data_IF_383693776156
#
_entry.id   IF_383693776156
#
_cell.length_a   1.000
_cell.length_b   1.000
_cell.length_c   1.000
_cell.angle_alpha   90.00
_cell.angle_beta   90.00
_cell.angle_gamma   90.00
#
_symmetry.space_group_name_H-M   'P 1'
#
loop_
_entity.id
_entity.type
_entity.pdbx_description
1 polymer ?
#
# COMPACT_ATOMS: atom_id res chain seq x y z
N UNK A 1 31.70 -17.30 1.25
CA UNK A 1 31.77 -16.19 1.24
C UNK A 1 30.45 -16.03 1.05
N UNK A 2 29.03 -16.50 1.14
CA UNK A 2 27.60 -16.22 0.49
C UNK A 2 27.02 -14.73 0.40
N UNK A 3 26.94 -14.67 -0.93
CA UNK A 3 26.28 -13.45 -1.57
C UNK A 3 25.04 -13.56 -0.67
N UNK A 4 24.21 -12.38 0.00
CA UNK A 4 22.92 -12.35 0.72
C UNK A 4 22.03 -12.37 -0.73
N UNK A 5 21.33 -13.13 -1.51
CA UNK A 5 20.44 -12.51 -1.79
C UNK A 5 19.15 -11.65 -1.74
N UNK A 6 19.56 -10.43 -1.51
CA UNK A 6 18.49 -9.57 -0.63
C UNK A 6 17.26 -9.65 -2.24
N UNK A 7 16.42 -10.25 -1.51
CA UNK A 7 15.26 -9.97 -2.47
C UNK A 7 15.07 -8.85 -2.72
N UNK A 8 14.35 -8.00 -3.43
CA UNK A 8 14.06 -6.43 -3.87
C UNK A 8 12.76 -6.78 -3.79
N UNK A 9 12.24 -7.22 -2.11
CA UNK A 9 11.36 -6.95 -1.55
C UNK A 9 10.51 -5.18 -1.83
N UNK A 10 10.72 -4.91 -3.44
CA UNK A 10 10.16 -3.19 -3.44
C UNK A 10 8.85 -3.35 -4.06
N UNK A 11 7.88 -2.89 -3.62
CA UNK A 11 6.67 -2.50 -4.35
C UNK A 11 7.20 -2.38 -6.01
N UNK A 12 6.07 -2.69 -7.24
CA UNK A 12 6.32 -3.00 -8.32
C UNK A 12 5.50 -1.58 -9.23
N UNK A 13 6.26 -0.22 -9.37
CA UNK A 13 5.76 0.41 -9.96
C UNK A 13 5.53 0.23 -11.58
N UNK A 14 4.11 0.77 -11.79
CA UNK A 14 3.48 0.29 -13.21
C UNK A 14 2.90 1.61 -13.50
N UNK A 15 2.74 1.64 -15.40
CA UNK A 15 1.75 2.71 -15.55
C UNK A 15 0.83 1.60 -16.05
N UNK A 16 -0.73 2.81 -16.17
CA UNK A 16 -1.62 2.01 -16.32
C UNK A 16 -2.77 2.91 -17.27
N UNK A 17 -2.87 2.85 -18.44
CA UNK A 17 -2.86 4.52 -19.02
C UNK A 17 -2.15 5.43 -18.95
N UNK A 18 -2.99 6.71 -17.85
CA UNK A 18 -2.17 7.83 -17.73
C UNK A 18 -1.50 7.81 -16.43
N UNK A 19 -2.21 7.06 -15.48
CA UNK A 19 -1.75 6.66 -14.44
C UNK A 19 -0.14 6.14 -13.59
N UNK A 20 0.20 6.26 -13.29
CA UNK A 20 1.29 5.36 -12.21
C UNK A 20 0.97 4.75 -10.85
N UNK A 21 0.77 3.34 -10.52
CA UNK A 21 0.72 2.61 -9.32
C UNK A 21 1.94 2.06 -8.82
N UNK A 22 1.54 2.17 -7.94
CA UNK A 22 2.38 0.82 -7.40
C UNK A 22 1.85 -0.85 -7.22
N UNK A 23 2.19 -1.91 -7.23
CA UNK A 23 1.64 -2.84 -7.25
C UNK A 23 2.23 -3.54 -5.83
N UNK A 24 1.36 -4.09 -5.33
CA UNK A 24 1.45 -4.40 -4.19
C UNK A 24 2.03 -6.03 -4.13
N UNK A 25 2.81 -6.80 -2.86
CA UNK A 25 2.43 -8.32 -3.05
C UNK A 25 1.47 -8.69 -3.87
N UNK A 26 0.24 -8.64 -3.23
CA UNK A 26 -0.75 -9.70 -3.71
C UNK A 26 -0.89 -9.43 -5.20
N UNK A 27 -0.84 -8.24 -5.82
CA UNK A 27 -1.43 -7.68 -6.93
C UNK A 27 -1.81 -6.62 -6.86
N UNK A 28 -2.57 -5.88 -5.66
CA UNK A 28 -3.47 -4.66 -5.48
C UNK A 28 -2.30 -3.37 -5.63
N UNK A 29 -3.06 -2.72 -6.59
CA UNK A 29 -2.54 -1.53 -7.39
C UNK A 29 -2.78 0.17 -6.11
N UNK A 30 -1.74 0.17 -5.70
CA UNK A 30 -1.59 1.45 -5.07
C UNK A 30 -1.71 2.71 -5.56
N UNK A 31 -2.49 3.63 -5.53
CA UNK A 31 -2.45 5.02 -5.95
C UNK A 31 -1.60 5.75 -4.96
N UNK A 32 -0.46 6.89 -6.03
CA UNK A 32 0.31 7.23 -5.42
C UNK A 32 -0.03 8.56 -5.80
N UNK A 33 0.39 9.89 -4.28
CA UNK A 33 0.38 10.86 -4.33
C UNK A 33 1.26 11.85 -5.28
N UNK A 34 0.72 12.37 -6.14
CA UNK A 34 2.10 13.11 -7.53
C UNK A 34 2.03 14.51 -7.37
N UNK A 35 2.41 15.51 -7.82
CA UNK A 35 2.24 17.10 -7.84
C UNK A 35 1.28 17.60 -8.04
N UNK A 36 -0.18 16.85 -8.74
CA UNK A 36 -1.50 17.44 -9.03
C UNK A 36 -2.38 16.46 -8.25
N UNK A 37 -2.00 15.15 -7.82
CA UNK A 37 -2.90 14.18 -6.97
C UNK A 37 -2.30 14.39 -5.57
N UNK A 38 -3.33 15.07 -4.68
CA UNK A 38 -2.66 15.40 -2.91
C UNK A 38 -3.04 14.18 -2.49
N UNK A 39 -2.41 14.10 -1.57
CA UNK A 39 -2.06 12.73 -0.26
C UNK A 39 -3.81 12.18 -0.31
N UNK A 40 -3.70 11.02 -0.25
CA UNK A 40 -5.16 10.71 0.51
C UNK A 40 -5.29 10.93 1.88
N UNK A 41 -6.18 10.88 2.33
CA UNK A 41 -6.29 11.14 3.74
C UNK A 41 -7.77 10.83 4.41
N UNK A 42 -7.73 10.31 5.80
CA UNK A 42 -8.90 10.04 6.50
C UNK A 42 -9.77 11.32 6.52
N UNK A 43 -11.42 11.02 6.85
CA UNK A 43 -12.17 12.15 7.23
C UNK A 43 -11.62 13.27 8.39
N UNK A 44 -10.61 12.73 9.43
CA UNK A 44 -9.72 14.07 10.08
C UNK A 44 -8.75 13.98 9.62
N UNK A 45 -8.39 14.31 8.32
CA UNK A 45 -6.98 14.65 7.71
C UNK A 45 -5.61 14.08 7.92
N UNK A 46 -5.76 12.41 8.72
CA UNK A 46 -4.73 12.11 8.55
C UNK A 46 -4.19 11.36 7.15
N UNK A 47 -3.21 10.56 6.93
CA UNK A 47 -2.60 10.57 5.94
C UNK A 47 -2.72 8.88 5.38
N UNK A 48 -3.01 8.30 4.68
CA UNK A 48 -3.30 6.96 4.37
C UNK A 48 -2.76 6.24 3.61
N UNK A 49 -1.69 5.45 3.94
CA UNK A 49 -0.77 4.92 3.08
C UNK A 49 -1.27 3.85 2.16
N UNK A 50 -2.29 2.89 2.83
CA UNK A 50 -2.94 1.44 1.88
C UNK A 50 -4.50 1.67 2.49
N UNK A 51 -5.19 1.92 1.46
CA UNK A 51 -6.55 2.25 1.33
C UNK A 51 -7.15 0.55 0.43
N UNK A 52 -6.74 -0.46 0.16
CA UNK A 52 -7.00 -1.67 -0.46
C UNK A 52 -6.86 -2.69 0.46
N UNK A 53 -6.04 -2.79 1.74
CA UNK A 53 -5.97 -3.62 2.89
C UNK A 53 -6.12 -3.11 4.32
N UNK A 54 -6.71 -3.82 4.88
CA UNK A 54 -7.29 -3.95 6.41
C UNK A 54 -6.29 -4.41 7.46
N UNK A 55 -5.71 -3.50 8.92
CA UNK A 55 -4.26 -4.31 9.25
C UNK A 55 -5.24 -5.49 9.95
N UNK A 56 -4.17 -6.13 10.12
CA UNK A 56 -4.70 -7.62 10.67
C UNK A 56 -3.18 -8.39 11.14
N UNK A 57 -3.63 -9.30 11.78
CA UNK A 57 -2.03 -10.42 12.49
C UNK A 57 -1.81 -10.98 11.34
N UNK A 58 -0.83 -10.44 10.79
CA UNK A 58 0.17 -11.22 9.40
C UNK A 58 -0.64 -11.57 8.62
N UNK A 59 -0.28 -11.84 7.48
CA UNK A 59 -0.58 -11.78 6.00
C UNK A 59 -1.93 -12.40 5.87
N UNK A 60 -2.40 -13.45 6.40
CA UNK A 60 -4.02 -14.26 6.07
C UNK A 60 -4.41 -14.12 7.58
N UNK A 61 -4.29 -13.65 8.87
CA UNK A 61 -4.61 -13.74 10.10
C UNK A 61 -6.11 -12.54 10.22
N UNK A 62 -6.68 -12.87 11.16
CA UNK A 62 -8.00 -11.68 11.53
C UNK A 62 -7.48 -10.42 11.43
N UNK A 63 -8.78 -9.54 10.73
CA UNK A 63 -8.75 -8.21 11.36
C UNK A 63 -8.71 -7.82 12.57
N UNK A 64 -8.04 -6.57 12.82
CA UNK A 64 -7.67 -5.92 14.27
C UNK A 64 -8.50 -4.75 14.31
N UNK A 65 -9.56 -4.64 15.39
CA UNK A 65 -10.38 -3.86 15.65
C UNK A 65 -9.74 -2.25 15.81
N UNK A 66 -8.42 -1.92 15.90
CA UNK A 66 -7.59 -0.70 16.16
C UNK A 66 -7.58 -0.13 14.61
N UNK A 67 -8.30 -1.11 13.77
CA UNK A 67 -7.57 -0.29 12.34
C UNK A 67 -9.03 0.67 12.04
N UNK A 68 -8.78 2.01 12.48
CA UNK A 68 -9.60 2.88 12.34
C UNK A 68 -10.16 3.08 10.99
N UNK A 69 -9.19 3.52 10.35
CA UNK A 69 -9.74 3.69 8.73
C UNK A 69 -10.61 2.90 8.50
N UNK A 70 -10.56 1.64 8.54
CA UNK A 70 -11.51 0.99 8.35
C UNK A 70 -13.20 0.85 8.82
N UNK A 71 -13.17 1.39 10.45
CA UNK A 71 -14.48 1.42 10.70
C UNK A 71 -15.51 2.92 10.41
#
# INVERSE_FOLDING_TARGET
MSASNKATNGRKSLTLHDQKLDAGRGGDLHQLAEDKTPVMTTAQGGPVSDDLNTLKVGARGPTLIEDFHFR
#
